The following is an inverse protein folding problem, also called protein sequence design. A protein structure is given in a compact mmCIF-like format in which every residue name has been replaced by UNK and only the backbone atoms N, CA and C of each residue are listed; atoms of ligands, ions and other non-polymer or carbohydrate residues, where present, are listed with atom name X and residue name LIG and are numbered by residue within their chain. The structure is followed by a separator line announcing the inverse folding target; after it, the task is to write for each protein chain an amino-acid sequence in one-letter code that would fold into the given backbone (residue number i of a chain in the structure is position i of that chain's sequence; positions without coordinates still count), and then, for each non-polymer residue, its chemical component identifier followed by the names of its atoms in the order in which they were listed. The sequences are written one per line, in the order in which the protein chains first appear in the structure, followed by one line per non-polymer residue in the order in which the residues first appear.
data_IF_152467500844
#
_entry.id   IF_152467500844
#
_cell.length_a   1.000
_cell.length_b   1.000
_cell.length_c   1.000
_cell.angle_alpha   90.00
_cell.angle_beta   90.00
_cell.angle_gamma   90.00
#
_symmetry.space_group_name_H-M   'P 1'
#
loop_
_entity.id
_entity.type
_entity.pdbx_description
1 polymer ?
#
# COMPACT_ATOMS: atom_id res chain seq x y z
N UNK A 1 -22.19 -30.18 26.94
CA UNK A 1 -22.00 -31.26 25.48
C UNK A 1 -21.92 -32.78 26.00
N UNK A 2 -22.66 -33.45 25.04
CA UNK A 2 -22.72 -34.89 25.36
C UNK A 2 -22.04 -35.23 24.38
N UNK A 3 -21.26 -36.58 24.67
CA UNK A 3 -20.04 -37.36 23.74
C UNK A 3 -20.97 -37.64 22.47
N UNK A 4 -22.00 -37.34 21.73
CA UNK A 4 -22.76 -37.29 20.83
C UNK A 4 -22.68 -36.06 19.86
N UNK A 5 -22.83 -34.98 20.52
CA UNK A 5 -22.34 -34.07 20.24
C UNK A 5 -21.12 -33.32 19.51
N UNK A 6 -20.14 -33.80 20.35
CA UNK A 6 -18.58 -34.03 20.32
C UNK A 6 -18.57 -35.09 18.91
N UNK A 7 -19.16 -36.24 18.67
CA UNK A 7 -18.97 -37.05 17.99
C UNK A 7 -19.70 -36.22 16.53
N UNK A 8 -20.61 -35.96 15.99
CA UNK A 8 -21.10 -35.26 15.11
C UNK A 8 -20.80 -33.91 14.40
N UNK A 9 -19.47 -33.81 15.77
CA UNK A 9 -18.83 -32.11 15.38
C UNK A 9 -17.36 -32.97 14.70
N UNK A 10 -17.02 -33.78 15.18
CA UNK A 10 -16.01 -34.46 14.36
C UNK A 10 -16.20 -35.10 12.92
N UNK A 11 -17.14 -35.74 13.16
CA UNK A 11 -17.64 -36.45 11.54
C UNK A 11 -17.54 -35.30 10.70
N UNK A 12 -18.55 -34.32 10.87
CA UNK A 12 -18.69 -32.73 10.21
C UNK A 12 -17.71 -32.42 9.84
N UNK A 13 -16.64 -32.26 10.42
CA UNK A 13 -15.13 -31.46 10.12
C UNK A 13 -14.72 -32.41 9.35
N UNK A 14 -14.59 -33.79 9.48
CA UNK A 14 -13.43 -34.86 8.94
C UNK A 14 -14.54 -34.84 7.49
N UNK A 15 -15.37 -34.99 6.97
CA UNK A 15 -16.24 -34.92 5.62
C UNK A 15 -15.94 -33.42 5.17
N UNK A 16 -16.07 -32.37 5.68
CA UNK A 16 -15.68 -31.48 5.58
C UNK A 16 -14.20 -31.41 4.52
N UNK A 17 -13.58 -31.47 5.29
CA UNK A 17 -11.77 -31.81 5.24
C UNK A 17 -11.89 -32.79 3.84
N UNK A 18 -11.99 -33.98 3.81
CA UNK A 18 -12.33 -34.74 2.49
C UNK A 18 -12.91 -34.04 1.50
N UNK A 19 -14.04 -33.34 1.65
CA UNK A 19 -14.51 -32.70 0.28
C UNK A 19 -13.44 -31.65 -0.38
N UNK A 20 -12.85 -30.87 1.02
CA UNK A 20 -11.96 -29.55 0.50
C UNK A 20 -10.82 -30.74 -0.26
N UNK A 21 -10.04 -31.49 0.01
CA UNK A 21 -8.94 -32.32 -0.07
C UNK A 21 -9.34 -32.86 -2.14
N UNK A 22 -10.75 -33.65 -2.13
CA UNK A 22 -10.84 -34.47 -3.00
C UNK A 22 -11.58 -33.17 -4.48
N UNK A 23 -11.12 -31.63 -3.75
CA UNK A 23 -11.48 -30.55 -4.78
C UNK A 23 -13.12 -30.21 -5.42
N UNK A 24 -14.64 -31.40 -4.59
CA UNK A 24 -15.63 -31.21 -4.92
C UNK A 24 -16.10 -29.65 -4.24
N UNK A 25 -16.14 -29.51 -3.32
CA UNK A 25 -16.33 -27.95 -3.06
C UNK A 25 -15.43 -27.17 -3.26
N UNK A 26 -14.90 -26.39 -4.70
CA UNK A 26 -14.49 -24.89 -4.58
C UNK A 26 -14.44 -24.36 -3.59
N UNK A 27 -13.38 -24.36 -2.68
CA UNK A 27 -13.59 -23.05 -1.28
C UNK A 27 -12.93 -21.66 -2.48
N UNK A 28 -13.40 -21.09 -2.45
CA UNK A 28 -12.79 -19.55 -3.14
C UNK A 28 -11.54 -19.59 -2.58
N UNK A 29 -10.89 -19.99 -3.69
CA UNK A 29 -8.83 -19.42 -3.41
C UNK A 29 -8.94 -17.99 -4.27
N UNK A 30 -8.68 -16.95 -2.95
CA UNK A 30 -8.40 -15.85 -3.93
C UNK A 30 -6.49 -15.92 -4.08
N UNK A 31 -6.21 -16.55 -4.92
CA UNK A 31 -4.91 -16.45 -5.36
C UNK A 31 -4.37 -14.47 -5.38
N UNK A 32 -3.40 -14.27 -4.62
CA UNK A 32 -3.14 -12.52 -4.48
C UNK A 32 -1.92 -12.60 -5.10
N UNK A 33 -1.78 -12.09 -6.40
CA UNK A 33 -0.06 -11.61 -6.50
C UNK A 33 0.37 -10.51 -6.10
N UNK A 34 1.74 -10.69 -5.28
CA UNK A 34 1.76 -8.89 -4.63
C UNK A 34 2.89 -8.56 -5.09
N UNK A 35 3.02 -7.39 -6.50
CA UNK A 35 3.74 -6.66 -7.17
C UNK A 35 4.71 -6.37 -6.19
N UNK A 36 6.07 -6.21 -6.80
CA UNK A 36 7.44 -6.06 -6.45
C UNK A 36 6.82 -4.63 -6.34
N UNK A 37 8.35 -4.30 -5.26
CA UNK A 37 8.09 -2.61 -4.75
C UNK A 37 8.73 -1.90 -5.68
N UNK A 38 8.46 -0.53 -6.31
CA UNK A 38 8.94 0.43 -7.21
C UNK A 38 10.51 0.50 -6.51
N UNK A 39 10.99 1.23 -7.31
CA UNK A 39 12.52 1.46 -6.73
C UNK A 39 12.58 2.91 -7.64
N UNK A 40 12.17 3.93 -6.77
CA UNK A 40 12.20 5.90 -7.14
C UNK A 40 14.00 6.04 -6.98
N UNK A 41 14.69 6.78 -8.43
CA UNK A 41 15.87 7.93 -8.40
C UNK A 41 15.54 9.10 -7.31
N UNK A 42 16.36 9.63 -7.48
CA UNK A 42 16.17 11.09 -6.98
C UNK A 42 15.53 12.02 -7.75
N UNK A 43 15.53 11.35 -9.19
CA UNK A 43 14.92 12.70 -10.00
C UNK A 43 13.95 11.97 -10.59
N UNK A 44 13.25 10.99 -10.52
CA UNK A 44 11.84 10.25 -10.12
C UNK A 44 11.10 10.95 -9.16
N UNK A 45 11.72 11.01 -7.61
CA UNK A 45 10.79 11.79 -6.59
C UNK A 45 10.77 13.45 -6.73
N UNK A 46 12.02 13.99 -7.55
CA UNK A 46 11.81 15.18 -7.57
C UNK A 46 10.92 15.43 -8.55
N UNK A 47 10.88 14.80 -9.86
CA UNK A 47 9.78 14.55 -11.42
C UNK A 47 7.78 14.45 -10.32
N UNK A 48 7.79 13.47 -9.64
CA UNK A 48 6.74 13.33 -9.13
C UNK A 48 6.20 14.59 -8.12
N UNK A 49 6.93 15.05 -7.47
CA UNK A 49 6.37 15.93 -6.31
C UNK A 49 6.51 17.57 -7.55
N UNK A 50 7.12 17.27 -8.69
CA UNK A 50 6.35 18.64 -9.30
C UNK A 50 5.46 18.75 -10.44
N UNK A 51 5.38 17.06 -10.54
CA UNK A 51 4.18 16.40 -11.38
C UNK A 51 2.41 17.14 -10.76
N UNK A 52 2.63 17.00 -9.04
CA UNK A 52 1.91 17.17 -8.18
C UNK A 52 1.76 18.52 -7.82
N UNK A 53 2.45 19.79 -8.43
CA UNK A 53 2.98 21.03 -8.54
C UNK A 53 3.23 21.25 -6.71
N UNK A 54 3.35 20.23 -6.11
CA UNK A 54 4.21 20.31 -4.35
C UNK A 54 5.05 21.12 -4.02
N UNK A 55 5.76 22.02 -3.46
CA UNK A 55 6.43 22.34 -2.76
C UNK A 55 7.26 21.51 -2.28
N UNK A 56 8.56 21.32 -1.78
CA UNK A 56 9.15 20.00 -0.86
C UNK A 56 8.51 19.90 0.65
N UNK A 57 8.11 21.21 1.04
CA UNK A 57 7.55 21.16 2.45
C UNK A 57 6.09 20.76 2.19
N UNK A 58 5.46 21.01 1.74
CA UNK A 58 4.00 20.48 1.20
C UNK A 58 4.55 18.78 1.26
N UNK A 59 5.25 18.96 -0.05
CA UNK A 59 5.48 17.25 -0.03
C UNK A 59 6.14 16.51 1.14
N UNK A 60 6.60 16.86 2.04
CA UNK A 60 6.75 16.36 3.09
C UNK A 60 5.37 16.01 3.89
N UNK A 61 4.80 17.02 3.93
CA UNK A 61 3.58 17.19 4.65
C UNK A 61 2.64 15.94 4.35
N UNK A 62 2.32 15.81 3.23
CA UNK A 62 1.43 14.81 2.28
C UNK A 62 2.42 13.16 2.56
N UNK A 63 3.48 12.93 2.85
CA UNK A 63 4.12 12.12 2.73
C UNK A 63 4.26 12.00 4.29
N UNK A 64 3.79 12.46 5.40
CA UNK A 64 3.82 12.36 6.79
C UNK A 64 5.22 12.30 7.23
N UNK A 65 6.64 13.09 7.02
CA UNK A 65 7.97 12.98 6.20
C UNK A 65 8.56 14.37 7.03
N UNK A 66 9.83 14.50 7.02
CA UNK A 66 11.16 15.76 7.63
C UNK A 66 11.22 16.31 5.86
N UNK A 67 11.35 17.20 6.05
CA UNK A 67 11.71 18.53 4.73
C UNK A 67 13.31 17.75 4.10
N UNK A 68 14.05 17.35 5.41
CA UNK A 68 15.43 17.04 5.44
C UNK A 68 15.10 15.78 4.40
N UNK A 69 14.23 14.78 4.99
CA UNK A 69 14.00 13.13 4.08
C UNK A 69 13.79 13.62 2.84
N UNK A 70 12.83 14.47 2.21
CA UNK A 70 12.66 14.90 1.20
C UNK A 70 13.51 15.42 0.18
N UNK A 71 14.47 16.40 0.37
CA UNK A 71 16.06 16.61 0.19
C UNK A 71 16.83 15.42 0.23
N UNK A 72 17.13 14.87 0.92
CA UNK A 72 17.94 13.53 1.25
C UNK A 72 17.69 12.65 -0.12
N UNK A 73 16.01 12.90 -0.87
CA UNK A 73 15.73 11.54 -1.38
C UNK A 73 16.05 12.31 -2.75
N UNK A 74 15.88 13.53 -3.30
CA UNK A 74 15.64 14.59 -3.94
C UNK A 74 17.59 14.64 -4.80
N UNK A 75 17.97 14.86 -3.78
CA UNK A 75 19.67 14.91 -3.60
C UNK A 75 20.18 13.19 -4.48
N UNK A 76 19.73 12.05 -4.17
CA UNK A 76 20.24 11.42 -3.83
C UNK A 76 20.93 10.68 -2.96
N UNK A 77 20.90 11.36 -1.49
CA UNK A 77 21.75 10.56 -0.25
C UNK A 77 21.59 9.47 0.32
N UNK A 78 20.09 9.43 0.09
CA UNK A 78 19.29 7.83 0.84
C UNK A 78 17.99 7.85 -0.52
N UNK A 79 17.16 7.11 -0.27
CA UNK A 79 15.88 6.51 -1.04
C UNK A 79 15.27 6.47 -0.20
N UNK A 80 13.54 6.28 -0.44
CA UNK A 80 12.51 6.16 0.43
C UNK A 80 13.18 4.00 0.65
N UNK A 81 12.13 4.23 2.08
CA UNK A 81 12.09 3.09 2.55
C UNK A 81 11.18 2.15 1.78
N UNK A 82 10.97 0.91 2.03
CA UNK A 82 9.65 0.41 0.92
C UNK A 82 8.35 0.69 1.31
N UNK A 83 7.49 1.25 2.52
CA UNK A 83 6.56 1.39 3.28
C UNK A 83 6.63 2.93 2.20
N UNK A 84 7.25 3.40 2.55
CA UNK A 84 7.32 5.32 1.02
C UNK A 84 7.25 4.55 0.09
N UNK A 85 7.66 3.46 -0.89
CA UNK A 85 8.14 3.26 -2.21
C UNK A 85 6.47 3.06 -2.63
N UNK A 86 5.95 2.16 -1.59
CA UNK A 86 4.52 1.27 -1.88
C UNK A 86 3.48 2.82 -1.82
N UNK A 87 3.63 4.11 -0.72
CA UNK A 87 3.06 5.04 -0.69
C UNK A 87 3.33 5.84 -2.14
N UNK A 88 4.29 6.28 -2.30
CA UNK A 88 4.42 7.08 -3.82
C UNK A 88 4.09 6.17 -4.46
N UNK A 89 4.01 4.82 -5.23
CA UNK A 89 3.13 3.93 -5.76
C UNK A 89 1.91 4.41 -5.89
N UNK A 90 0.73 4.64 -5.12
CA UNK A 90 -0.18 4.54 -4.57
C UNK A 90 -0.76 5.97 -4.61
N UNK A 91 0.11 7.17 -4.39
CA UNK A 91 -0.16 8.11 -4.82
C UNK A 91 -0.18 8.47 -6.66
N UNK A 92 1.06 7.78 -6.83
CA UNK A 92 1.59 7.82 -8.19
C UNK A 92 0.11 7.21 -9.30
N UNK A 93 -0.63 6.34 -8.40
CA UNK A 93 -1.37 5.40 -9.10
C UNK A 93 -2.88 6.10 -9.00
N UNK A 94 -3.51 7.23 -7.94
CA UNK A 94 -4.51 7.85 -8.03
C UNK A 94 -4.21 8.56 -7.38
N UNK A 95 -3.61 10.32 -8.02
CA UNK A 95 -3.52 11.47 -7.56
C UNK A 95 -4.47 12.26 -6.34
N UNK A 96 -5.85 12.16 -7.55
CA UNK A 96 -6.87 12.98 -6.85
C UNK A 96 -7.41 12.62 -5.86
N UNK A 97 -6.92 11.41 -5.46
CA UNK A 97 -7.56 11.03 -4.20
C UNK A 97 -6.68 12.05 -2.94
N UNK A 98 -6.18 11.60 -2.84
CA UNK A 98 -4.70 12.73 -2.17
C UNK A 98 -4.57 13.81 -1.74
N UNK A 99 -4.99 14.59 -3.23
CA UNK A 99 -4.98 15.95 -3.36
C UNK A 99 -6.55 16.51 -2.98
N UNK A 100 -7.52 15.73 -3.00
CA UNK A 100 -8.86 16.01 -2.50
C UNK A 100 -9.16 16.60 -1.21
N UNK A 101 -8.60 15.19 -0.71
CA UNK A 101 -8.30 15.25 1.01
C UNK A 101 -7.72 15.44 1.94
N UNK A 102 -6.70 16.50 1.25
CA UNK A 102 -5.31 17.25 2.43
C UNK A 102 -5.83 18.66 1.80
N UNK A 103 -6.51 19.67 2.73
CA UNK A 103 -6.26 21.28 2.09
C UNK A 103 -5.18 21.50 2.54
N UNK A 104 -4.27 21.08 1.35
CA UNK A 104 -2.93 21.97 1.81
C UNK A 104 -2.89 23.56 1.56
N UNK A 105 -2.73 24.19 2.43
CA UNK A 105 -2.44 25.95 2.19
C UNK A 105 -2.06 26.49 1.35
N UNK A 106 -2.58 27.19 0.55
CA UNK A 106 -2.13 28.04 -0.48
C UNK A 106 -0.60 28.48 -1.03
N UNK A 107 -0.26 28.24 -0.18
CA UNK A 107 1.73 28.58 -0.31
C UNK A 107 2.33 27.37 -1.12
N UNK A 108 1.61 25.97 -0.30
CA UNK A 108 1.96 24.60 -1.01
C UNK A 108 1.83 24.54 -2.75
N UNK A 109 1.53 25.45 -4.12
CA UNK A 109 1.50 25.05 -4.93
C UNK A 109 2.95 26.18 -5.78
N UNK A 110 3.57 25.39 -6.52
CA UNK A 110 4.71 25.66 -7.40
C UNK A 110 3.82 26.97 -8.39
N UNK A 111 4.10 27.98 -8.21
CA UNK A 111 4.46 29.31 -9.23
C UNK A 111 5.02 28.75 -10.47
#
# INVERSE_FOLDING_TARGET
MNMTELFDSLERGLKQAVAHADNTKKARTKKIMITELPTYTAKDIKAFRQKVELTQSAFAELMGISVKTVEAWESGRNNPNGSASRLLQLIEANPEVFMDELTIENEAILH
#
